data_IF_938993798994
#
_entry.id   IF_938993798994
#
_cell.length_a   1.000
_cell.length_b   1.000
_cell.length_c   1.000
_cell.angle_alpha   90.00
_cell.angle_beta   90.00
_cell.angle_gamma   90.00
#
_symmetry.space_group_name_H-M   'P 1'
#
loop_
_entity.id
_entity.type
_entity.pdbx_description
1 polymer ?
#
# COMPACT_ATOMS: atom_id res chain seq x y z
N UNK A 1 6.30 24.38 3.36
CA UNK A 1 6.72 23.34 2.78
C UNK A 1 5.65 22.22 3.81
N UNK A 2 4.22 21.68 2.97
CA UNK A 2 3.53 20.97 3.28
C UNK A 2 4.21 19.31 3.26
N UNK A 3 5.09 18.71 3.96
CA UNK A 3 5.16 17.62 3.68
C UNK A 3 4.55 16.58 2.83
N UNK A 4 5.07 16.57 1.94
CA UNK A 4 5.15 15.35 0.93
C UNK A 4 5.23 13.80 1.72
N UNK A 5 4.71 13.07 2.72
CA UNK A 5 4.53 12.21 3.39
C UNK A 5 3.91 11.38 2.29
N UNK A 6 2.87 11.85 1.62
CA UNK A 6 1.63 11.23 1.21
C UNK A 6 1.58 9.63 0.75
N UNK A 7 2.58 9.26 -0.27
CA UNK A 7 2.73 7.67 -0.86
C UNK A 7 4.08 7.51 -0.27
N UNK A 8 5.22 7.59 -0.09
CA UNK A 8 6.26 7.00 0.36
C UNK A 8 5.88 6.38 1.51
N UNK A 9 5.39 7.41 2.54
CA UNK A 9 5.40 6.92 3.83
C UNK A 9 4.21 5.83 4.34
N UNK A 10 3.52 6.32 3.37
CA UNK A 10 2.52 4.94 3.74
C UNK A 10 2.55 3.81 2.52
N UNK A 11 3.57 3.89 1.87
CA UNK A 11 4.04 2.26 1.10
C UNK A 11 4.88 2.30 2.31
N UNK A 12 5.43 2.23 2.99
CA UNK A 12 6.55 2.40 3.52
C UNK A 12 5.85 1.42 5.29
N UNK A 13 4.62 2.22 5.86
CA UNK A 13 4.30 1.43 6.93
C UNK A 13 3.54 0.70 6.65
N UNK A 14 2.53 0.33 5.43
CA UNK A 14 2.04 -1.08 5.02
C UNK A 14 2.77 -2.16 4.66
N UNK A 15 3.94 -1.65 4.39
CA UNK A 15 5.21 -2.55 4.04
C UNK A 15 5.88 -3.63 5.20
N UNK A 16 5.53 -2.63 6.51
CA UNK A 16 6.26 -2.75 7.76
C UNK A 16 5.33 -3.88 7.86
N UNK A 17 3.78 -3.53 8.23
CA UNK A 17 2.60 -3.90 8.68
C UNK A 17 2.33 -5.90 7.85
N UNK A 18 3.02 -5.75 6.85
CA UNK A 18 3.15 -6.89 6.38
C UNK A 18 4.16 -8.07 6.79
N UNK A 19 5.42 -7.43 7.05
CA UNK A 19 6.29 -8.04 7.38
C UNK A 19 6.30 -8.44 8.91
N UNK A 20 5.37 -7.57 9.59
CA UNK A 20 5.10 -8.20 11.14
C UNK A 20 3.97 -8.71 11.16
N UNK A 21 3.02 -9.36 10.13
CA UNK A 21 2.03 -9.77 10.00
C UNK A 21 2.48 -11.62 9.62
N UNK A 22 3.42 -11.26 8.35
CA UNK A 22 4.10 -12.74 7.89
C UNK A 22 4.89 -13.59 9.46
N UNK A 23 5.45 -12.62 10.21
CA UNK A 23 6.38 -12.93 11.28
C UNK A 23 5.45 -13.76 12.37
N UNK A 24 3.87 -13.40 12.68
CA UNK A 24 3.12 -13.76 13.43
C UNK A 24 2.89 -14.86 13.26
N UNK A 25 2.36 -15.21 11.67
CA UNK A 25 1.64 -16.36 10.81
C UNK A 25 3.18 -17.20 10.95
N UNK A 26 4.16 -17.06 11.06
CA UNK A 26 4.89 -17.86 10.97
C UNK A 26 5.45 -18.83 12.90
N UNK A 27 5.43 -17.81 13.71
CA UNK A 27 5.28 -18.09 15.26
C UNK A 27 4.53 -18.64 15.80
N UNK A 28 3.14 -19.09 15.00
CA UNK A 28 1.49 -19.12 15.45
C UNK A 28 1.71 -20.61 15.94
N UNK A 29 1.67 -20.72 17.14
CA UNK A 29 1.21 -22.48 18.07
C UNK A 29 0.30 -23.08 17.65
N UNK A 30 -0.96 -22.36 17.48
CA UNK A 30 -2.10 -23.25 17.42
C UNK A 30 -2.78 -22.84 15.94
N UNK A 31 -3.73 -23.60 16.07
CA UNK A 31 -4.92 -23.06 15.00
C UNK A 31 -5.52 -22.12 14.73
N UNK A 32 -6.01 -21.70 16.04
CA UNK A 32 -6.74 -20.67 16.15
C UNK A 32 -6.08 -18.77 15.63
N UNK A 33 -4.94 -19.20 16.44
CA UNK A 33 -4.07 -17.82 16.44
C UNK A 33 -3.75 -17.72 15.15
N UNK A 34 -3.00 -19.10 14.53
CA UNK A 34 -2.75 -19.01 12.78
C UNK A 34 -3.64 -18.46 11.98
N UNK A 35 -4.85 -18.46 12.33
CA UNK A 35 -6.35 -18.69 11.65
C UNK A 35 -6.57 -16.84 11.46
N UNK A 36 -6.82 -16.71 12.92
CA UNK A 36 -6.15 -15.20 12.68
C UNK A 36 -5.38 -14.17 12.66
N UNK A 37 -4.17 -14.75 12.51
CA UNK A 37 -2.62 -14.11 11.59
C UNK A 37 -2.79 -14.00 10.51
N UNK A 38 -3.48 -14.98 9.56
CA UNK A 38 -3.41 -15.61 8.46
C UNK A 38 -4.36 -13.99 7.75
N UNK A 39 -5.68 -14.21 7.96
CA UNK A 39 -6.54 -12.89 7.94
C UNK A 39 -5.89 -11.31 8.26
N UNK A 40 -5.06 -11.21 8.95
CA UNK A 40 -4.88 -9.58 9.42
C UNK A 40 -3.30 -9.91 7.96
N UNK A 41 -2.68 -11.27 8.05
CA UNK A 41 -2.15 -10.84 6.58
C UNK A 41 -2.22 -10.63 5.51
N UNK A 42 -3.33 -11.36 5.02
CA UNK A 42 -3.90 -11.07 3.36
C UNK A 42 -4.74 -9.81 3.68
N UNK A 43 -5.34 -8.78 4.93
CA UNK A 43 -5.67 -7.55 4.90
C UNK A 43 -4.56 -6.68 4.39
N UNK A 44 -3.31 -6.96 4.92
CA UNK A 44 -2.06 -6.33 4.94
C UNK A 44 -1.60 -6.49 3.33
N UNK A 45 -1.76 -7.63 3.32
CA UNK A 45 -1.27 -7.59 1.39
C UNK A 45 -1.94 -7.32 0.12
N UNK A 46 -3.59 -6.95 0.60
CA UNK A 46 -4.87 -6.60 -0.10
C UNK A 46 -4.45 -5.13 -0.01
N UNK A 47 -4.45 -4.32 1.22
CA UNK A 47 -3.91 -3.31 1.35
C UNK A 47 -2.98 -2.61 0.35
N UNK A 48 -1.99 -3.41 0.40
CA UNK A 48 -0.30 -3.19 -0.73
C UNK A 48 -0.93 -2.85 -2.34
N UNK A 49 -1.93 -4.07 -2.33
CA UNK A 49 -2.26 -4.20 -4.04
C UNK A 49 -3.56 -2.52 -4.55
N UNK A 50 -4.15 -2.44 -3.48
CA UNK A 50 -5.32 -1.02 -3.39
C UNK A 50 -4.07 0.39 -3.86
N UNK A 51 -2.89 -0.22 -3.15
CA UNK A 51 -1.97 1.73 -3.06
C UNK A 51 -1.26 1.12 -4.45
N UNK A 52 -0.92 0.32 -5.17
CA UNK A 52 -0.37 0.09 -6.47
C UNK A 52 -1.56 0.71 -7.42
N UNK A 53 -2.89 0.19 -7.31
CA UNK A 53 -4.05 0.34 -8.03
C UNK A 53 -3.59 1.85 -8.08
N UNK A 54 -4.14 3.02 -6.76
CA UNK A 54 -3.99 3.85 -6.45
C UNK A 54 -2.88 5.04 -7.09
N UNK A 55 -1.75 4.30 -7.47
CA UNK A 55 -0.36 4.53 -7.63
C UNK A 55 -0.57 4.92 -9.32
N UNK A 56 -0.99 4.13 -10.16
CA UNK A 56 -1.87 3.84 -11.36
C UNK A 56 -2.39 4.82 -11.83
N UNK A 57 -3.70 5.08 -10.68
CA UNK A 57 -4.66 6.30 -10.90
C UNK A 57 -4.38 7.41 -10.95
N UNK A 58 -3.12 7.76 -10.14
CA UNK A 58 -2.96 9.16 -10.14
C UNK A 58 -2.29 9.49 -11.04
N UNK A 59 -0.89 8.30 -12.00
CA UNK A 59 -0.41 8.79 -13.17
C UNK A 59 -1.24 8.59 -14.62
N UNK A 60 -2.15 7.89 -14.20
CA UNK A 60 -3.38 8.11 -15.28
C UNK A 60 -4.25 9.77 -14.88
N UNK A 61 -4.50 10.08 -13.78
CA UNK A 61 -4.98 11.32 -14.28
C UNK A 61 -4.10 12.58 -14.19
N UNK A 62 -2.73 12.65 -13.79
CA UNK A 62 -1.45 13.40 -14.36
C UNK A 62 -1.59 13.36 -15.88
N UNK A 63 -1.85 12.23 -16.55
CA UNK A 63 -1.55 12.00 -17.75
C UNK A 63 -2.27 13.34 -18.72
N UNK A 64 -3.54 12.35 -18.43
CA UNK A 64 -5.02 13.34 -19.06
C UNK A 64 -4.99 14.44 -18.67
N UNK A 65 -4.72 14.85 -17.57
CA UNK A 65 -4.56 16.79 -16.96
C UNK A 65 -3.43 17.22 -17.77
N UNK A 66 -2.14 16.93 -18.10
CA UNK A 66 -1.23 17.08 -18.89
C UNK A 66 -1.66 17.17 -20.48
N UNK A 67 -2.70 16.28 -21.13
CA UNK A 67 -3.47 16.07 -22.51
C UNK A 67 -3.98 17.47 -22.33
N UNK A 68 -5.00 17.93 -21.46
CA UNK A 68 -6.32 18.73 -21.23
C UNK A 68 -5.49 20.24 -21.56
N UNK A 69 -4.01 20.35 -20.62
CA UNK A 69 -3.71 21.50 -20.00
C UNK A 69 -2.67 21.72 -20.94
N UNK A 70 -2.09 21.14 -21.88
CA UNK A 70 -0.81 21.54 -22.38
C UNK A 70 0.54 21.66 -20.85
N UNK A 71 0.58 21.20 -20.04
CA UNK A 71 1.29 21.45 -18.89
C UNK A 71 1.86 20.15 -18.27
N UNK A 72 2.89 20.22 -18.01
CA UNK A 72 3.62 18.71 -17.54
C UNK A 72 3.50 18.85 -16.14
N UNK A 73 3.30 17.61 -15.56
CA UNK A 73 2.71 17.31 -14.03
C UNK A 73 3.81 16.25 -13.37
N UNK A 74 4.60 16.73 -12.55
CA UNK A 74 5.20 15.20 -12.16
C UNK A 74 4.84 15.10 -10.62
N UNK A 75 4.57 14.00 -10.59
CA UNK A 75 3.84 12.99 -9.33
C UNK A 75 5.13 12.37 -8.11
#
# INVERSE_FOLDING_TARGET
>A
MEKHITSTGLKSMIGIEILKAERMVDHSITTDVYQRKIKEYKRAKQLKRLLQEFDKGQEYVAREYEQLSGREVML
#
